data_IF_391882039517
#
_entry.id   IF_391882039517
#
_cell.length_a   1.000
_cell.length_b   1.000
_cell.length_c   1.000
_cell.angle_alpha   90.00
_cell.angle_beta   90.00
_cell.angle_gamma   90.00
#
_symmetry.space_group_name_H-M   'P 1'
#
loop_
_entity.id
_entity.type
_entity.pdbx_description
1 polymer ?
#
# COMPACT_ATOMS: atom_id res chain seq x y z
N UNK A 1 -3.56 62.47 15.62
CA UNK A 1 -3.42 61.58 16.23
C UNK A 1 -4.53 60.18 16.61
N UNK A 2 -4.41 59.37 15.47
CA UNK A 2 -5.20 58.20 15.70
C UNK A 2 -4.53 57.33 16.73
N UNK A 3 -5.34 56.13 17.08
CA UNK A 3 -4.38 55.15 18.15
C UNK A 3 -4.32 53.88 17.05
N UNK A 4 -2.83 53.58 17.27
CA UNK A 4 -2.80 52.06 16.91
C UNK A 4 -3.43 50.64 16.96
N UNK A 5 -4.31 50.01 16.42
CA UNK A 5 -4.89 49.03 16.66
C UNK A 5 -4.06 47.99 17.21
N UNK A 6 -4.00 47.53 18.35
CA UNK A 6 -2.78 46.53 18.54
C UNK A 6 -4.25 45.11 17.99
N UNK A 7 -3.15 44.37 17.23
CA UNK A 7 -3.94 42.80 16.64
C UNK A 7 -3.56 42.36 18.25
N UNK A 8 -4.84 41.74 18.58
CA UNK A 8 -5.16 40.89 19.92
C UNK A 8 -5.22 39.44 19.40
N UNK A 9 -3.59 39.19 19.95
CA UNK A 9 -3.83 37.39 19.26
C UNK A 9 -4.83 36.60 20.05
N UNK A 10 -5.59 36.25 19.14
CA UNK A 10 -6.74 35.32 19.56
C UNK A 10 -5.99 34.07 21.04
N UNK A 11 -6.44 33.54 22.01
CA UNK A 11 -5.90 32.76 22.59
C UNK A 11 -5.95 31.70 22.80
N UNK A 12 -4.75 30.85 21.87
CA UNK A 12 -4.65 29.76 21.93
C UNK A 12 -5.67 28.40 23.12
N UNK A 13 -6.05 27.72 21.85
CA UNK A 13 -6.90 26.99 22.93
C UNK A 13 -6.38 25.80 23.58
N UNK A 14 -6.38 26.22 24.77
CA UNK A 14 -5.07 24.73 25.45
C UNK A 14 -5.83 23.27 25.32
N UNK A 15 -6.05 23.04 24.86
CA UNK A 15 -6.66 21.66 24.68
C UNK A 15 -6.57 21.36 23.14
N UNK A 16 -5.62 22.04 22.22
CA UNK A 16 -5.67 21.38 21.29
C UNK A 16 -4.00 21.17 20.96
N UNK A 17 -4.22 19.81 21.01
CA UNK A 17 -2.33 19.37 20.37
C UNK A 17 -1.49 20.36 19.47
N UNK A 18 -0.53 20.54 19.68
CA UNK A 18 0.12 22.04 18.56
C UNK A 18 1.23 21.14 17.66
N UNK A 19 0.65 21.57 16.41
CA UNK A 19 1.69 21.04 14.90
C UNK A 19 2.87 21.29 15.55
N UNK A 20 4.07 20.34 15.44
CA UNK A 20 4.98 20.54 15.55
C UNK A 20 5.76 20.92 14.03
N UNK A 21 5.22 21.07 13.16
CA UNK A 21 6.06 21.56 12.00
C UNK A 21 4.54 21.21 10.88
N UNK A 22 4.44 22.14 10.17
CA UNK A 22 3.24 22.86 8.80
C UNK A 22 3.86 22.84 7.78
N UNK A 23 3.31 22.31 6.31
CA UNK A 23 3.80 21.91 5.06
C UNK A 23 4.00 23.94 4.54
N UNK A 24 4.58 23.83 3.48
CA UNK A 24 5.20 25.28 2.55
C UNK A 24 3.84 26.10 2.47
N UNK A 25 2.10 25.62 2.59
CA UNK A 25 1.01 26.27 2.70
C UNK A 25 0.37 26.63 3.95
N UNK A 26 0.97 26.08 4.76
CA UNK A 26 0.28 25.90 6.04
C UNK A 26 -1.36 25.32 5.96
N UNK A 27 -1.44 24.46 5.07
CA UNK A 27 -2.68 23.37 5.36
C UNK A 27 -2.45 22.43 5.91
N UNK A 28 -1.34 21.52 5.82
CA UNK A 28 -0.86 20.46 6.98
C UNK A 28 -0.37 20.51 7.68
N UNK A 29 -0.53 20.56 9.08
CA UNK A 29 0.30 20.51 10.25
C UNK A 29 0.78 18.94 10.56
N UNK A 30 1.37 18.66 10.84
CA UNK A 30 2.72 17.19 11.63
C UNK A 30 2.49 16.96 13.15
N UNK A 31 1.81 16.45 13.68
CA UNK A 31 2.18 16.30 14.95
C UNK A 31 3.12 15.15 15.55
N UNK A 32 3.98 15.47 16.87
CA UNK A 32 5.26 14.64 17.02
C UNK A 32 4.72 12.50 16.52
N UNK A 33 3.36 12.18 16.92
CA UNK A 33 2.96 10.93 16.68
C UNK A 33 3.62 10.55 15.39
N UNK A 34 4.89 9.07 16.17
CA UNK A 34 5.28 8.75 14.56
C UNK A 34 4.11 7.34 14.92
N UNK A 35 3.91 7.41 13.10
CA UNK A 35 2.98 6.18 12.98
C UNK A 35 3.63 4.64 12.30
N UNK A 36 5.25 5.19 11.98
CA UNK A 36 6.03 4.26 11.73
C UNK A 36 7.29 4.51 11.09
N UNK A 37 8.33 3.78 11.31
CA UNK A 37 9.52 4.12 10.86
C UNK A 37 10.40 3.48 9.69
N UNK A 38 10.62 3.25 8.56
CA UNK A 38 11.89 2.56 7.95
C UNK A 38 13.03 3.20 7.38
N UNK A 39 14.09 2.29 7.41
CA UNK A 39 15.48 2.78 7.15
C UNK A 39 15.94 3.99 6.36
N UNK A 40 14.57 4.77 5.87
CA UNK A 40 14.89 5.93 5.09
C UNK A 40 13.68 6.82 5.36
N UNK A 41 12.62 6.02 5.61
CA UNK A 41 11.08 6.70 5.52
C UNK A 41 10.57 6.97 7.44
N UNK A 42 9.83 8.03 7.44
CA UNK A 42 9.42 8.12 8.40
C UNK A 42 7.65 8.36 8.60
N UNK A 43 6.80 8.04 8.93
CA UNK A 43 5.27 8.39 8.95
C UNK A 43 5.19 8.70 10.16
N UNK A 44 4.36 9.99 9.60
CA UNK A 44 3.33 10.82 11.58
C UNK A 44 2.04 10.95 11.11
N UNK A 45 2.11 11.39 11.99
CA UNK A 45 0.12 11.49 12.22
C UNK A 45 0.32 13.18 12.27
N UNK A 46 -0.80 13.83 11.04
CA UNK A 46 -0.60 15.20 10.47
C UNK A 46 -2.57 15.15 10.70
N UNK A 47 -2.96 16.60 10.71
CA UNK A 47 -3.95 16.77 10.34
C UNK A 47 -4.24 18.08 8.81
N UNK A 48 -5.12 17.97 7.68
CA UNK A 48 -5.69 18.51 6.70
C UNK A 48 -6.74 19.95 7.74
N UNK A 49 -6.50 20.84 7.40
CA UNK A 49 -6.79 22.12 8.02
C UNK A 49 -7.88 22.55 7.51
N UNK A 50 -7.80 22.42 6.24
CA UNK A 50 -8.82 22.53 5.28
C UNK A 50 -9.73 21.97 5.45
N UNK A 51 -9.67 20.53 5.07
CA UNK A 51 -10.96 19.55 4.98
C UNK A 51 -10.95 18.69 6.43
N UNK A 52 -10.44 19.06 7.12
CA UNK A 52 -10.69 18.71 9.04
C UNK A 52 -10.48 17.16 8.99
N UNK A 53 -9.02 16.71 8.42
CA UNK A 53 -9.66 15.08 8.33
C UNK A 53 -7.84 14.98 8.97
N UNK A 54 -7.72 13.90 9.49
CA UNK A 54 -6.64 12.92 9.63
C UNK A 54 -5.81 12.66 8.43
N UNK A 55 -4.62 12.87 8.12
CA UNK A 55 -3.97 12.40 7.30
C UNK A 55 -2.42 12.15 7.88
N UNK A 56 -1.90 11.16 6.98
CA UNK A 56 -0.35 10.39 6.89
C UNK A 56 0.81 11.43 6.41
N UNK A 57 1.58 12.09 7.03
CA UNK A 57 2.78 13.01 7.05
C UNK A 57 3.99 11.69 6.56
N UNK A 58 4.26 11.76 5.25
CA UNK A 58 5.83 10.80 4.95
C UNK A 58 6.83 11.47 4.96
N UNK A 59 7.79 11.78 5.34
CA UNK A 59 8.80 11.93 5.13
C UNK A 59 10.29 10.95 5.20
N UNK A 60 10.73 11.10 3.70
CA UNK A 60 11.77 10.32 2.68
C UNK A 60 13.29 11.33 2.91
N UNK A 61 14.20 10.29 3.72
CA UNK A 61 15.33 11.16 3.38
C UNK A 61 16.16 10.65 2.34
N UNK A 62 16.47 12.21 1.59
CA UNK A 62 17.33 11.86 0.00
C UNK A 62 18.83 11.74 0.52
N UNK A 63 19.46 11.77 1.78
CA UNK A 63 20.77 11.74 1.17
C UNK A 63 21.20 10.42 0.83
N UNK A 64 20.24 9.56 0.53
CA UNK A 64 20.86 8.12 0.09
C UNK A 64 20.47 8.15 -2.04
N UNK A 65 20.59 9.78 -2.06
CA UNK A 65 20.60 9.72 -3.66
C UNK A 65 21.00 10.57 -4.34
N UNK A 66 22.52 11.24 -3.23
CA UNK A 66 23.19 12.06 -3.89
C UNK A 66 22.96 12.75 -5.00
N UNK A 67 24.16 13.64 -5.55
CA UNK A 67 23.44 14.88 -6.29
C UNK A 67 22.92 14.87 -7.80
N UNK A 68 22.16 13.70 -7.85
CA UNK A 68 21.63 13.16 -9.79
C UNK A 68 20.59 13.85 -9.73
N UNK A 69 20.67 15.09 -10.20
CA UNK A 69 19.41 16.04 -10.92
C UNK A 69 18.58 14.76 -11.80
N UNK A 70 18.33 14.22 -12.47
CA UNK A 70 18.08 13.59 -13.82
C UNK A 70 17.10 12.59 -12.44
N UNK A 71 17.55 12.06 -11.79
CA UNK A 71 16.76 10.96 -10.32
C UNK A 71 16.06 11.80 -9.83
N UNK A 72 16.00 13.05 -9.49
CA UNK A 72 15.18 14.09 -8.63
C UNK A 72 14.31 14.31 -8.95
N UNK A 73 14.23 14.68 -10.75
CA UNK A 73 13.38 14.82 -11.63
C UNK A 73 12.32 13.38 -12.10
N UNK A 74 12.73 12.05 -12.18
CA UNK A 74 12.25 10.86 -12.08
C UNK A 74 11.22 11.13 -11.26
N UNK A 75 11.76 10.63 -9.86
CA UNK A 75 11.18 11.00 -8.44
C UNK A 75 10.13 12.27 -8.76
N UNK A 76 10.35 12.94 -9.35
CA UNK A 76 9.07 14.12 -9.21
C UNK A 76 7.99 13.62 -10.31
N UNK A 77 8.29 13.41 -11.46
CA UNK A 77 7.38 12.61 -12.67
C UNK A 77 6.61 11.64 -12.12
N UNK A 78 7.34 10.43 -11.16
CA UNK A 78 6.70 9.46 -10.93
C UNK A 78 5.94 9.86 -9.56
N UNK A 79 6.02 10.67 -8.49
CA UNK A 79 5.14 11.16 -7.76
C UNK A 79 4.34 12.25 -8.15
N UNK A 80 4.56 12.74 -9.08
CA UNK A 80 3.01 13.41 -10.00
C UNK A 80 2.09 12.42 -10.46
N UNK A 81 2.36 11.45 -10.96
CA UNK A 81 1.74 10.27 -11.58
C UNK A 81 0.80 9.83 -10.17
N UNK A 82 1.49 9.20 -9.58
CA UNK A 82 0.47 8.93 -8.16
C UNK A 82 -0.68 9.44 -7.71
N UNK A 83 -0.27 11.31 -7.69
CA UNK A 83 -1.21 12.27 -7.29
C UNK A 83 -2.52 11.89 -8.00
N UNK A 84 -2.15 11.43 -9.64
CA UNK A 84 -3.26 11.76 -10.29
C UNK A 84 -4.47 10.30 -9.97
N UNK A 85 -4.01 9.48 -9.11
CA UNK A 85 -4.43 8.10 -9.26
C UNK A 85 -5.87 8.60 -7.97
N UNK A 86 -6.90 7.29 -8.34
CA UNK A 86 -7.83 7.90 -7.97
C UNK A 86 -8.57 6.41 -7.51
N UNK A 87 -8.37 6.08 -6.52
CA UNK A 87 -9.06 4.57 -7.03
C UNK A 87 -9.42 4.28 -5.25
N UNK A 88 -11.15 3.33 -5.27
CA UNK A 88 -11.40 3.29 -3.31
C UNK A 88 -10.25 2.06 -2.92
N UNK A 89 -9.15 1.34 -3.44
CA UNK A 89 -8.18 0.40 -2.96
C UNK A 89 -6.75 0.67 -3.32
N UNK A 90 -6.38 1.97 -3.48
CA UNK A 90 -5.57 2.62 -3.61
C UNK A 90 -5.57 3.87 -2.34
N UNK A 91 -4.03 3.65 -1.73
CA UNK A 91 -3.86 4.51 -1.11
C UNK A 91 -3.73 6.06 -1.97
N UNK A 92 -4.89 7.58 -1.34
CA UNK A 92 -4.77 8.17 -2.06
C UNK A 92 -3.22 9.56 -1.50
N UNK A 93 -2.98 10.13 -2.46
CA UNK A 93 -1.61 10.98 -2.50
C UNK A 93 -2.26 12.29 -2.64
N UNK A 94 -2.50 13.43 -1.49
CA UNK A 94 -2.91 14.48 -1.81
C UNK A 94 -1.55 15.21 -1.76
N UNK A 95 -0.30 15.28 -1.27
CA UNK A 95 0.26 16.13 -1.70
C UNK A 95 2.22 15.89 -1.53
N UNK A 96 2.84 16.65 -2.67
CA UNK A 96 4.13 16.41 -2.13
C UNK A 96 5.20 17.59 -2.50
N UNK A 97 6.18 17.83 -1.90
CA UNK A 97 6.98 18.72 -1.99
C UNK A 97 8.63 18.44 -0.82
N UNK A 98 9.49 19.08 -1.81
CA UNK A 98 10.88 18.72 -1.02
C UNK A 98 11.06 19.69 -0.03
N UNK A 99 11.62 19.62 1.08
CA UNK A 99 12.18 20.39 1.87
C UNK A 99 13.92 20.20 1.65
N UNK A 100 14.40 21.68 1.54
CA UNK A 100 15.65 21.83 0.86
C UNK A 100 16.60 21.22 2.38
N UNK A 101 15.96 21.94 3.62
CA UNK A 101 16.56 22.26 4.92
C UNK A 101 17.33 21.33 5.43
N UNK A 102 16.24 20.03 4.97
CA UNK A 102 16.41 18.89 6.05
C UNK A 102 17.05 18.37 4.88
N UNK A 103 16.94 18.22 3.74
CA UNK A 103 17.07 17.60 1.99
C UNK A 103 16.04 16.17 2.33
N UNK A 104 14.69 16.11 2.57
CA UNK A 104 13.70 15.46 2.41
C UNK A 104 12.42 15.72 1.50
N UNK A 105 12.47 14.75 0.91
CA UNK A 105 11.07 14.26 0.67
C UNK A 105 10.03 14.08 1.27
N UNK A 106 8.76 15.29 1.61
CA UNK A 106 7.61 14.99 2.85
C UNK A 106 6.28 14.81 1.16
N UNK A 107 5.17 14.20 1.25
CA UNK A 107 4.02 13.93 1.02
C UNK A 107 3.46 13.34 1.96
N UNK A 108 2.17 14.06 2.20
CA UNK A 108 0.64 13.43 2.54
C UNK A 108 -0.54 12.75 1.74
N UNK A 109 -0.90 11.84 2.59
CA UNK A 109 -1.44 10.42 1.62
C UNK A 109 -3.02 10.41 2.86
N UNK A 110 -3.27 9.45 2.62
CA UNK A 110 -4.71 9.39 3.53
C UNK A 110 -3.91 8.54 3.87
N UNK A 111 -5.04 8.48 5.60
CA UNK A 111 -4.28 7.63 6.61
C UNK A 111 -5.09 6.46 6.77
N UNK A 112 -4.99 5.43 6.59
CA UNK A 112 -5.56 4.06 7.49
C UNK A 112 -6.03 3.49 8.38
N UNK A 113 -6.47 4.04 9.79
CA UNK A 113 -6.26 4.02 11.37
C UNK A 113 -6.45 2.27 11.94
N UNK A 114 -6.75 1.54 11.11
CA UNK A 114 -6.60 0.06 11.42
C UNK A 114 -5.07 -0.44 11.08
N UNK A 115 -3.81 0.49 10.59
CA UNK A 115 -2.45 0.18 10.02
C UNK A 115 -2.54 -0.65 9.30
N UNK A 116 -1.43 -1.50 9.11
CA UNK A 116 -1.29 -2.79 7.98
C UNK A 116 -1.68 -4.07 8.15
N UNK A 117 -2.16 -4.61 7.07
CA UNK A 117 -3.12 -5.69 7.30
C UNK A 117 -2.18 -6.98 7.53
N UNK A 118 -0.83 -6.73 7.76
CA UNK A 118 -0.13 -8.02 8.54
C UNK A 118 -0.45 -8.13 9.94
N UNK A 119 -0.40 -6.45 10.66
CA UNK A 119 -0.47 -6.65 11.72
C UNK A 119 -1.95 -6.77 11.97
N UNK A 120 -2.59 -6.10 11.45
CA UNK A 120 -4.16 -6.53 11.76
C UNK A 120 -4.65 -7.75 11.42
N UNK A 121 -3.89 -8.87 10.85
CA UNK A 121 -4.13 -9.71 10.19
C UNK A 121 -3.60 -10.37 11.35
N UNK A 122 -2.53 -10.12 12.22
CA UNK A 122 -2.08 -11.02 13.49
C UNK A 122 -2.97 -10.98 14.82
N UNK A 123 -3.13 -9.43 14.86
CA UNK A 123 -4.30 -8.87 15.83
C UNK A 123 -5.46 -10.09 15.89
N UNK A 124 -6.30 -10.31 14.52
CA UNK A 124 -7.28 -10.72 14.16
C UNK A 124 -7.36 -12.48 13.55
N UNK A 125 -6.66 -13.59 14.29
CA UNK A 125 -6.20 -14.60 13.82
C UNK A 125 -8.03 -15.43 13.13
N UNK A 126 -8.96 -14.97 14.02
CA UNK A 126 -10.20 -16.07 14.10
C UNK A 126 -10.98 -15.07 12.71
N UNK A 127 -10.42 -15.33 11.38
CA UNK A 127 -11.32 -14.18 10.35
C UNK A 127 -11.44 -15.75 9.58
N UNK A 128 -12.81 -15.02 8.77
CA UNK A 128 -13.20 -16.42 8.21
C UNK A 128 -12.46 -15.88 6.79
N UNK A 129 -12.77 -17.26 6.15
CA UNK A 129 -12.69 -17.15 4.54
C UNK A 129 -12.93 -16.18 3.66
N UNK A 130 -14.72 -15.89 3.44
CA UNK A 130 -15.16 -15.26 3.38
C UNK A 130 -14.21 -13.71 3.56
N UNK A 131 -14.05 -12.97 4.76
CA UNK A 131 -13.49 -12.22 4.45
C UNK A 131 -12.19 -11.75 4.20
N UNK A 132 -11.14 -12.90 4.40
CA UNK A 132 -10.24 -13.21 2.94
C UNK A 132 -10.45 -12.97 1.90
N UNK A 133 -11.31 -13.61 0.97
CA UNK A 133 -11.55 -13.14 0.21
C UNK A 133 -11.67 -12.05 -0.65
N UNK A 134 -12.97 -11.40 0.89
CA UNK A 134 -13.02 -9.98 0.59
C UNK A 134 -12.01 -9.14 0.01
N UNK A 135 -11.17 -9.00 1.17
CA UNK A 135 -9.86 -8.62 1.61
C UNK A 135 -9.07 -8.42 0.40
N UNK A 136 -8.78 -10.05 -0.03
CA UNK A 136 -7.87 -10.34 -1.45
C UNK A 136 -8.43 -9.82 -2.95
N UNK A 137 -9.62 -10.23 -3.02
CA UNK A 137 -10.59 -9.61 -4.37
C UNK A 137 -10.50 -7.74 -4.26
N UNK A 138 -10.24 -7.06 -3.28
CA UNK A 138 -9.74 -5.69 -3.48
C UNK A 138 -8.43 -5.08 -3.31
N UNK A 139 -7.74 -6.18 -3.29
CA UNK A 139 -5.95 -5.97 -3.71
C UNK A 139 -6.03 -6.12 -4.76
N UNK A 140 -6.50 -7.00 -5.67
CA UNK A 140 -6.87 -7.40 -6.61
C UNK A 140 -7.21 -6.48 -7.26
N UNK A 141 -8.54 -6.11 -7.07
CA UNK A 141 -9.30 -4.37 -7.79
C UNK A 141 -8.26 -3.01 -7.76
N UNK A 142 -7.09 -3.05 -7.20
CA UNK A 142 -6.40 -2.14 -7.19
C UNK A 142 -5.01 -2.49 -8.03
N UNK A 143 -4.34 -4.02 -7.85
CA UNK A 143 -3.97 -4.02 -9.23
C UNK A 143 -4.04 -3.78 -10.35
N UNK A 144 -5.20 -4.35 -10.79
CA UNK A 144 -5.79 -4.14 -11.92
C UNK A 144 -6.16 -2.65 -11.97
N UNK A 145 -6.10 -1.67 -11.40
CA UNK A 145 -6.23 -0.82 -12.09
C UNK A 145 -5.12 0.00 -11.94
N UNK A 146 -3.85 -0.39 -11.32
CA UNK A 146 -2.32 -0.08 -11.18
C UNK A 146 -2.08 -0.56 -13.08
N UNK A 147 -2.50 -1.63 -13.30
CA UNK A 147 -1.75 -2.60 -14.67
C UNK A 147 -2.76 -1.90 -15.49
N UNK A 148 -3.81 -1.55 -15.02
CA UNK A 148 -4.37 -1.36 -16.99
C UNK A 148 -4.15 0.22 -17.01
N UNK A 149 -3.39 1.20 -15.80
CA UNK A 149 -3.20 2.57 -16.22
C UNK A 149 -2.42 3.06 -17.43
N UNK A 150 -2.76 3.92 -18.00
CA UNK A 150 -1.61 4.29 -18.99
C UNK A 150 -0.71 5.63 -18.95
N UNK A 151 0.74 5.55 -18.52
CA UNK A 151 1.55 4.24 -18.58
C UNK A 151 1.09 3.33 -17.29
N UNK A 152 1.52 2.11 -17.70
CA UNK A 152 1.33 0.97 -16.70
C UNK A 152 2.18 1.26 -15.48
N UNK A 153 1.42 1.26 -14.14
CA UNK A 153 2.25 1.16 -12.97
C UNK A 153 2.27 -0.26 -12.37
N UNK A 154 3.44 -0.25 -12.07
CA UNK A 154 4.05 -1.80 -11.62
C UNK A 154 4.28 -1.45 -10.09
N UNK A 155 3.92 -2.35 -9.00
CA UNK A 155 3.81 -1.84 -7.74
C UNK A 155 5.80 -2.06 -7.13
N UNK A 156 5.92 -3.21 -7.61
CA UNK A 156 7.02 -3.79 -7.29
C UNK A 156 7.41 -4.49 -5.98
N UNK A 157 7.06 -3.56 -4.63
CA UNK A 157 7.08 -4.04 -3.13
C UNK A 157 5.59 -4.74 -2.80
N UNK A 158 4.60 -4.91 -3.83
CA UNK A 158 3.46 -5.51 -2.22
C UNK A 158 3.94 -6.34 -1.73
N UNK A 159 3.34 -6.50 -0.48
CA UNK A 159 3.54 -7.49 0.80
C UNK A 159 2.05 -6.76 1.97
N UNK A 160 2.24 -7.68 2.72
CA UNK A 160 0.67 -7.16 4.14
C UNK A 160 1.21 -6.67 4.40
N UNK A 161 2.39 -6.05 4.49
CA UNK A 161 3.07 -4.40 5.13
C UNK A 161 2.59 -3.21 4.49
N UNK A 162 2.58 -3.26 3.06
CA UNK A 162 2.54 -2.01 2.06
C UNK A 162 0.97 -2.04 1.85
N UNK A 163 -0.06 -2.87 2.39
CA UNK A 163 -1.32 -3.05 2.56
C UNK A 163 -2.41 -2.39 3.99
N UNK A 164 -2.95 -1.01 3.63
CA UNK A 164 -3.70 -0.74 4.91
C UNK A 164 -4.74 -0.93 5.10
N UNK A 165 -5.58 -1.31 6.07
CA UNK A 165 -6.68 -1.74 6.42
C UNK A 165 -7.70 -0.57 7.29
N UNK A 166 -8.82 0.23 6.69
CA UNK A 166 -9.72 0.33 7.13
C UNK A 166 -10.94 -0.61 8.13
N UNK A 167 -10.62 -0.86 9.46
CA UNK A 167 -11.38 -2.13 10.03
C UNK A 167 -12.36 -1.81 10.27
N UNK A 168 -13.38 -0.32 10.52
CA UNK A 168 -14.91 0.02 10.51
C UNK A 168 -15.56 -0.46 9.76
N UNK A 169 -15.06 -0.47 8.18
CA UNK A 169 -15.81 -1.15 7.01
C UNK A 169 -14.78 -1.47 6.61
N UNK A 170 -14.42 -2.86 7.12
CA UNK A 170 -13.35 -3.71 6.16
C UNK A 170 -12.78 -3.49 4.87
N UNK A 171 -12.26 -2.23 4.70
CA UNK A 171 -11.61 -1.73 3.12
C UNK A 171 -10.32 -1.93 3.38
N UNK A 172 -9.51 -2.49 2.24
CA UNK A 172 -7.90 -2.04 2.26
C UNK A 172 -7.86 -1.46 1.22
N UNK A 173 -6.35 -0.82 1.37
CA UNK A 173 -5.93 0.25 0.59
C UNK A 173 -4.67 -0.58 -0.09
N UNK A 174 -4.25 -0.62 -0.99
CA UNK A 174 -2.77 -0.59 -1.37
C UNK A 174 -1.89 0.82 -1.05
N UNK A 175 -1.06 0.92 -0.04
CA UNK A 175 -0.06 2.10 -0.33
C UNK A 175 1.30 1.73 -0.55
N UNK A 176 1.89 2.63 -0.22
CA UNK A 176 3.72 2.97 -0.77
C UNK A 176 3.69 2.65 -2.24
N UNK A 177 3.31 3.20 -3.09
CA UNK A 177 3.30 2.67 -4.38
C UNK A 177 3.81 3.74 -5.12
N UNK A 178 5.21 3.19 -5.52
CA UNK A 178 6.34 3.30 -6.61
C UNK A 178 7.11 3.84 -5.81
N UNK A 179 7.23 4.13 -4.64
CA UNK A 179 8.24 5.32 -4.07
C UNK A 179 9.45 4.37 -3.87
N UNK A 180 9.09 2.70 -3.23
CA UNK A 180 10.11 1.85 -3.58
C UNK A 180 10.91 1.96 -4.77
N UNK A 181 9.77 1.83 -5.48
CA UNK A 181 10.71 1.80 -7.65
C UNK A 181 10.99 3.11 -7.83
N UNK A 182 10.82 4.14 -7.30
CA UNK A 182 11.38 5.12 -7.58
C UNK A 182 12.98 5.19 -6.91
N UNK A 183 13.04 4.96 -5.43
CA UNK A 183 13.83 4.96 -4.61
C UNK A 183 14.80 3.54 -5.05
N UNK A 184 13.87 2.84 -5.88
CA UNK A 184 15.21 1.18 -5.79
C UNK A 184 16.00 1.30 -7.32
N UNK A 185 15.71 2.18 -8.01
CA UNK A 185 16.29 2.14 -9.87
C UNK A 185 17.29 2.52 -9.66
N UNK A 186 18.64 3.30 -8.61
CA UNK A 186 19.53 3.51 -8.64
C UNK A 186 20.53 3.32 -7.91
N UNK A 187 20.07 2.18 -6.83
CA UNK A 187 20.94 1.34 -5.35
C UNK A 187 21.01 0.01 -6.18
N UNK A 188 21.64 -0.15 -7.58
CA UNK A 188 22.08 -1.06 -8.27
C UNK A 188 23.57 -1.24 -7.63
N UNK A 189 23.78 -1.17 -6.34
CA UNK A 189 25.28 -1.96 -5.58
C UNK A 189 24.87 -2.36 -4.44
N UNK A 190 23.77 -2.45 -4.01
CA UNK A 190 23.67 -3.25 -2.59
C UNK A 190 22.24 -3.28 -1.75
N UNK A 191 21.41 -3.28 -2.10
CA UNK A 191 19.77 -3.74 -1.35
C UNK A 191 19.12 -4.51 -2.58
N UNK A 192 19.31 -5.50 -2.59
CA UNK A 192 17.78 -6.36 -3.32
C UNK A 192 16.55 -5.72 -2.80
N UNK A 193 15.87 -5.26 -3.86
CA UNK A 193 14.99 -4.29 -3.80
C UNK A 193 13.20 -4.80 -3.61
N UNK A 194 12.59 -4.49 -2.25
CA UNK A 194 11.37 -5.23 -2.15
C UNK A 194 11.58 -5.89 -1.11
N UNK A 195 10.82 -7.25 -0.67
CA UNK A 195 10.48 -7.79 0.64
C UNK A 195 10.81 -8.88 0.15
N UNK A 196 12.17 -10.02 0.00
CA UNK A 196 12.65 -10.93 -0.83
C UNK A 196 11.68 -12.04 -0.79
N UNK A 197 11.10 -12.02 0.62
CA UNK A 197 9.44 -13.57 0.82
C UNK A 197 8.59 -13.02 -0.44
N UNK A 198 8.31 -12.07 -1.16
CA UNK A 198 7.22 -11.78 -2.15
C UNK A 198 7.97 -11.35 -2.94
N UNK A 199 9.17 -11.50 -3.61
CA UNK A 199 9.38 -11.04 -4.95
C UNK A 199 9.46 -12.23 -6.08
N UNK A 200 9.02 -11.87 -7.22
CA UNK A 200 9.03 -12.98 -8.42
C UNK A 200 10.25 -13.51 -8.96
N UNK A 201 10.52 -15.13 -9.07
CA UNK A 201 11.79 -14.83 -9.67
C UNK A 201 12.30 -14.07 -10.85
N UNK A 202 11.69 -13.67 -11.66
CA UNK A 202 12.06 -12.91 -12.87
C UNK A 202 12.18 -11.22 -12.63
N UNK A 203 11.80 -11.02 -11.49
CA UNK A 203 12.51 -9.28 -10.91
C UNK A 203 14.08 -9.69 -10.63
N UNK A 204 14.11 -10.64 -10.76
CA UNK A 204 15.97 -11.03 -10.53
C UNK A 204 16.42 -11.23 -11.69
N UNK A 205 15.91 -11.35 -12.80
CA UNK A 205 16.40 -11.17 -14.37
C UNK A 205 15.71 -9.67 -14.75
N UNK A 206 15.99 -8.77 -14.75
CA UNK A 206 15.54 -7.32 -15.13
C UNK A 206 14.34 -7.38 -16.27
N UNK A 207 14.12 -8.24 -16.30
CA UNK A 207 12.98 -8.40 -17.92
C UNK A 207 11.56 -8.97 -17.10
N UNK A 208 11.24 -7.87 -16.12
CA UNK A 208 9.65 -8.20 -15.68
C UNK A 208 8.95 -7.65 -16.49
N UNK A 209 7.72 -7.65 -15.75
CA UNK A 209 6.69 -6.86 -16.57
C UNK A 209 5.65 -6.85 -15.04
N UNK A 210 4.45 -6.55 -15.53
CA UNK A 210 3.06 -6.31 -14.11
C UNK A 210 2.92 -7.30 -13.17
N UNK A 211 3.35 -8.81 -14.07
CA UNK A 211 2.87 -9.93 -13.66
C UNK A 211 3.69 -10.44 -11.96
N UNK A 212 4.70 -9.44 -11.71
CA UNK A 212 5.87 -9.56 -10.78
C UNK A 212 4.45 -9.36 -9.58
N UNK A 213 4.04 -8.30 -9.51
CA UNK A 213 2.86 -7.49 -8.73
C UNK A 213 1.71 -9.17 -8.55
N UNK A 214 1.58 -10.14 -9.34
CA UNK A 214 0.64 -11.24 -9.33
C UNK A 214 0.95 -11.96 -8.12
N UNK A 215 2.51 -12.32 -8.53
CA UNK A 215 3.10 -13.23 -7.84
C UNK A 215 3.54 -12.85 -6.42
N UNK A 216 3.85 -11.64 -6.03
CA UNK A 216 3.59 -10.94 -4.17
C UNK A 216 2.70 -10.75 -3.96
N UNK A 217 1.34 -10.99 -4.90
CA UNK A 217 -0.18 -10.97 -4.64
C UNK A 217 -0.54 -12.32 -4.08
N UNK A 218 -0.07 -12.95 -4.71
CA UNK A 218 -0.33 -14.67 -4.50
C UNK A 218 0.36 -14.89 -3.08
N UNK A 219 2.06 -14.10 -3.06
CA UNK A 219 2.22 -13.92 -1.51
C UNK A 219 1.60 -13.97 -0.30
N UNK A 220 0.69 -12.70 -0.71
CA UNK A 220 0.25 -12.08 0.66
C UNK A 220 -1.00 -12.56 0.29
N UNK A 221 -1.82 -13.65 -0.15
CA UNK A 221 -2.94 -13.91 -0.37
C UNK A 221 -2.59 -15.60 0.98
N UNK A 222 -1.15 -16.06 0.54
CA UNK A 222 -0.60 -16.91 1.17
C UNK A 222 -0.25 -16.29 2.80
N UNK A 223 -0.01 -15.67 3.50
CA UNK A 223 0.58 -15.09 4.37
C UNK A 223 -1.26 -14.79 5.18
N UNK A 224 -2.15 -14.50 4.78
CA UNK A 224 -3.08 -14.05 5.14
C UNK A 224 -3.92 -15.63 5.38
N UNK A 225 -3.78 -16.47 4.58
CA UNK A 225 -4.53 -17.69 4.98
C UNK A 225 -3.75 -18.55 6.03
N UNK A 226 -2.25 -18.72 5.78
CA UNK A 226 -1.76 -19.58 6.80
C UNK A 226 -1.16 -18.96 8.18
N UNK A 227 -1.26 -17.29 8.21
CA UNK A 227 -0.66 -16.85 8.98
C UNK A 227 0.78 -16.83 9.56
N UNK A 228 1.38 -17.04 8.16
CA UNK A 228 3.08 -17.30 8.15
C UNK A 228 3.42 -16.31 7.12
N UNK A 229 4.49 -15.86 7.31
CA UNK A 229 5.07 -15.12 6.08
C UNK A 229 6.33 -16.14 5.04
N UNK A 230 5.29 -16.24 3.94
CA UNK A 230 6.40 -17.19 3.03
C UNK A 230 7.72 -17.35 3.31
N UNK A 231 8.18 -18.36 2.81
CA UNK A 231 9.69 -18.59 3.11
C UNK A 231 10.18 -18.09 4.34
N UNK A 232 9.65 -18.33 5.56
CA UNK A 232 10.19 -17.66 6.69
C UNK A 232 10.71 -19.23 7.26
N UNK A 233 10.73 -20.56 6.97
CA UNK A 233 11.86 -21.15 7.17
C UNK A 233 12.92 -21.40 6.78
N UNK A 234 13.49 -20.19 6.02
CA UNK A 234 14.61 -19.73 5.25
C UNK A 234 15.40 -18.54 6.06
N UNK A 235 16.50 -19.39 6.87
CA UNK A 235 17.51 -17.97 7.51
C UNK A 235 18.51 -16.78 6.96
N UNK A 236 17.92 -16.84 5.97
CA UNK A 236 18.35 -16.08 4.51
C UNK A 236 18.11 -15.66 3.64
N UNK A 237 18.36 -14.71 3.13
CA UNK A 237 18.33 -13.56 1.58
C UNK A 237 18.24 -14.75 0.84
N UNK A 238 19.90 -15.42 0.70
CA UNK A 238 20.54 -16.09 -0.30
C UNK A 238 19.43 -17.18 -0.41
N UNK A 239 18.93 -17.79 0.97
CA UNK A 239 18.27 -19.35 0.44
C UNK A 239 16.84 -19.06 0.20
N UNK A 240 16.29 -17.80 0.54
CA UNK A 240 14.75 -17.81 -0.03
C UNK A 240 15.45 -17.60 -2.00
N UNK A 241 16.12 -16.79 -2.47
CA UNK A 241 16.30 -16.34 -3.38
C UNK A 241 16.54 -18.08 -4.03
N UNK A 242 17.52 -18.70 -3.66
CA UNK A 242 17.90 -20.20 -4.48
C UNK A 242 16.81 -20.94 -4.49
N UNK A 243 15.73 -21.00 -3.32
CA UNK A 243 14.80 -21.69 -3.26
C UNK A 243 13.63 -20.71 -4.78
N UNK A 244 13.16 -19.52 -4.85
CA UNK A 244 12.60 -18.80 -5.39
C UNK A 244 13.30 -19.39 -6.93
N UNK A 245 14.31 -18.99 -7.77
CA UNK A 245 14.58 -19.19 -8.16
C UNK A 245 14.61 -20.62 -8.99
N UNK A 246 14.37 -21.61 -8.05
CA UNK A 246 14.19 -23.30 -8.31
C UNK A 246 13.16 -23.83 -8.81
N UNK A 247 12.05 -22.66 -8.50
CA UNK A 247 10.65 -23.01 -8.63
C UNK A 247 10.18 -23.57 -7.18
N UNK A 248 10.98 -23.72 -5.94
CA UNK A 248 10.56 -24.50 -4.52
C UNK A 248 9.91 -23.47 -4.34
N UNK A 249 8.62 -24.31 -3.65
CA UNK A 249 7.31 -23.35 -2.94
C UNK A 249 7.78 -22.95 -2.19
N UNK A 250 7.37 -21.92 -0.60
CA UNK A 250 7.39 -21.85 0.29
C UNK A 250 6.65 -23.03 1.50
N UNK A 251 6.98 -23.58 2.38
CA UNK A 251 6.61 -24.66 3.51
C UNK A 251 5.22 -24.09 3.96
N UNK A 252 5.40 -22.56 4.05
CA UNK A 252 3.98 -22.25 4.45
C UNK A 252 2.63 -23.01 3.51
N UNK A 253 2.44 -23.25 2.04
CA UNK A 253 1.78 -23.78 1.02
C UNK A 253 0.91 -24.73 1.63
N UNK A 254 1.83 -25.74 2.21
CA UNK A 254 1.51 -27.18 3.16
C UNK A 254 0.50 -26.98 3.63
N UNK A 255 0.83 -25.74 4.60
CA UNK A 255 -0.28 -25.63 5.93
C UNK A 255 -1.55 -25.05 5.57
N UNK A 256 -2.08 -24.58 4.37
CA UNK A 256 -2.70 -24.15 3.53
C UNK A 256 -4.16 -25.40 3.56
N UNK A 257 -5.12 -25.83 4.44
CA UNK A 257 -5.95 -26.69 4.37
C UNK A 257 -6.88 -26.33 3.14
N UNK A 258 -7.82 -25.25 2.77
CA UNK A 258 -8.64 -24.88 2.19
C UNK A 258 -8.19 -25.32 0.84
N UNK A 259 -8.82 -26.05 -0.11
CA UNK A 259 -7.73 -26.25 -1.35
C UNK A 259 -8.25 -25.54 -1.90
N UNK A 260 -9.19 -24.83 -2.33
CA UNK A 260 -9.51 -23.94 -2.99
C UNK A 260 -9.07 -22.83 -3.02
N UNK A 261 -8.68 -22.40 -1.93
CA UNK A 261 -7.54 -20.99 -1.36
C UNK A 261 -5.85 -22.07 -1.96
N UNK A 262 -5.73 -22.94 -1.94
CA UNK A 262 -4.06 -23.58 -1.89
C UNK A 262 -4.22 -23.52 -3.77
N UNK A 263 -4.88 -23.49 -4.72
CA UNK A 263 -5.04 -23.83 -5.85
C UNK A 263 -5.08 -22.66 -6.46
N UNK A 264 -6.27 -21.60 -6.26
CA UNK A 264 -5.83 -19.86 -6.69
C UNK A 264 -4.55 -19.75 -6.09
N UNK A 265 -3.78 -19.76 -5.15
CA UNK A 265 -2.46 -19.18 -4.60
C UNK A 265 -1.67 -19.70 -5.69
N UNK A 266 -1.20 -20.97 -5.33
CA UNK A 266 -0.57 -21.68 -6.94
C UNK A 266 -0.57 -21.06 -8.36
N UNK A 267 -1.93 -20.75 -8.98
CA UNK A 267 -1.75 -19.70 -9.94
C UNK A 267 -1.38 -18.49 -9.93
N UNK A 268 -1.62 -17.80 -8.54
CA UNK A 268 -1.19 -16.78 -8.84
C UNK A 268 0.48 -16.85 -8.68
N UNK A 269 1.01 -17.72 -8.22
CA UNK A 269 2.82 -17.92 -8.14
C UNK A 269 3.55 -19.00 -8.97
N UNK A 270 2.47 -19.01 -10.15
CA UNK A 270 3.01 -20.12 -11.18
C UNK A 270 3.98 -19.30 -11.91
N UNK A 271 4.66 -20.20 -12.68
CA UNK A 271 5.93 -19.71 -13.55
C UNK A 271 5.22 -18.04 -14.27
N UNK A 272 6.10 -16.89 -15.00
CA UNK A 272 5.89 -16.27 -15.87
C UNK A 272 4.72 -16.57 -16.94
N UNK A 273 5.43 -17.58 -17.70
CA UNK A 273 4.38 -17.61 -18.84
C UNK A 273 3.41 -18.61 -18.94
N UNK A 274 2.67 -18.98 -17.64
CA UNK A 274 1.43 -19.20 -17.30
C UNK A 274 0.84 -19.13 -15.91
N UNK A 275 1.38 -18.14 -15.50
CA UNK A 275 0.72 -16.78 -14.51
C UNK A 275 -0.42 -15.91 -15.09
N UNK A 276 -1.80 -16.02 -14.36
CA UNK A 276 -2.84 -15.44 -15.08
C UNK A 276 -2.21 -13.75 -14.91
N UNK A 277 -2.84 -12.73 -15.21
CA UNK A 277 -3.02 -11.38 -15.06
C UNK A 277 -3.78 -10.90 -13.95
N UNK A 278 -3.67 -9.74 -13.30
CA UNK A 278 -4.77 -9.43 -12.20
C UNK A 278 -6.24 -9.66 -12.48
N UNK A 279 -6.32 -8.87 -13.90
CA UNK A 279 -8.03 -9.39 -14.70
C UNK A 279 -8.53 -10.64 -14.89
N UNK A 280 -7.29 -11.15 -14.89
CA UNK A 280 -7.88 -13.13 -15.21
C UNK A 280 -8.23 -13.30 -13.80
N UNK A 281 -7.74 -13.02 -12.88
CA UNK A 281 -7.56 -13.77 -11.75
C UNK A 281 -8.89 -13.28 -11.19
N UNK A 282 -9.56 -11.58 -11.23
CA UNK A 282 -10.60 -11.17 -10.52
C UNK A 282 -12.02 -12.31 -10.81
N UNK A 283 -11.81 -12.70 -12.19
CA UNK A 283 -12.58 -13.79 -13.02
C UNK A 283 -12.73 -15.45 -12.01
N UNK A 284 -11.80 -15.18 -11.57
CA UNK A 284 -11.24 -17.12 -10.78
C UNK A 284 -12.76 -17.22 -9.56
N UNK A 285 -12.65 -18.25 -10.08
CA UNK A 285 -14.32 -19.16 -9.29
C UNK A 285 -14.01 -18.90 -7.83
N UNK A 286 -11.82 -18.72 -7.37
CA UNK A 286 -12.29 -18.83 -5.90
C UNK A 286 -13.06 -17.32 -5.25
N UNK A 287 -13.20 -16.56 -6.25
CA UNK A 287 -14.33 -15.14 -6.05
C UNK A 287 -16.01 -15.20 -5.90
N UNK A 288 -16.41 -16.70 -6.30
CA UNK A 288 -17.82 -16.67 -6.17
C UNK A 288 -18.74 -16.34 -5.24
N UNK A 289 -19.41 -16.23 -5.02
CA UNK A 289 -20.08 -15.23 -3.89
C UNK A 289 -19.64 -14.33 -3.06
N UNK A 290 -18.49 -13.88 -3.41
CA UNK A 290 -18.20 -12.35 -2.97
C UNK A 290 -18.93 -11.22 -3.81
N UNK A 291 -19.81 -10.79 -3.26
CA UNK A 291 -20.06 -9.54 -3.44
C UNK A 291 -19.42 -7.97 -3.01
N UNK A 292 -19.36 -7.23 -3.63
CA UNK A 292 -18.79 -6.29 -3.47
C UNK A 292 -19.62 -5.19 -2.75
N UNK A 293 -19.23 -4.46 -1.63
CA UNK A 293 -19.77 -3.65 -0.81
C UNK A 293 -20.50 -2.48 -1.87
N UNK A 294 -20.00 -1.94 -2.53
CA UNK A 294 -20.90 -0.88 -3.68
C UNK A 294 -22.04 -1.75 -4.12
N UNK A 295 -22.16 -2.89 -4.62
CA UNK A 295 -23.42 -3.69 -4.71
C UNK A 295 -24.56 -3.87 -3.65
N UNK A 296 -23.76 -4.21 -2.17
CA UNK A 296 -25.33 -4.19 -1.33
C UNK A 296 -25.53 -3.10 -1.25
N UNK A 297 -24.95 -1.61 -1.36
CA UNK A 297 -25.83 -0.61 -0.91
C UNK A 297 -26.66 -0.06 -2.10
N UNK A 298 -26.41 -0.64 -2.97
CA UNK A 298 -27.93 -0.47 -4.68
C UNK A 298 -28.65 -1.37 -4.49
N UNK A 299 -28.42 -2.69 -3.63
CA UNK A 299 -29.51 -3.38 -3.81
C UNK A 299 -30.70 -3.32 -2.73
N UNK A 300 -29.97 -2.73 -1.67
CA UNK A 300 -30.64 -1.83 -0.20
C UNK A 300 -31.63 -0.94 -0.80
N UNK A 301 -30.99 -0.04 -1.56
CA UNK A 301 -31.61 1.09 -2.16
C UNK A 301 -32.83 0.82 -3.47
N UNK A 302 -33.13 -0.22 -3.89
CA UNK A 302 -33.76 -0.54 -4.56
C UNK A 302 -34.91 -1.40 -3.87
N UNK A 303 -34.72 -1.76 -2.97
CA UNK A 303 -35.75 -3.08 -1.99
C UNK A 303 -36.76 -2.04 -1.41
N UNK A 304 -36.64 -0.68 -1.01
CA UNK A 304 -37.57 -0.05 0.02
C UNK A 304 -38.85 0.64 -1.21
N UNK A 305 -38.93 0.79 -2.40
CA UNK A 305 -39.63 0.89 -3.12
C UNK A 305 -41.18 0.33 -3.34
N UNK A 306 -41.70 -1.00 -2.42
CA UNK A 306 -42.83 -1.10 -3.03
C UNK A 306 -43.77 -1.21 -1.63
N UNK A 307 -44.86 -0.61 -1.02
CA UNK A 307 -46.19 -1.14 -0.50
C UNK A 307 -46.17 0.51 0.34
N UNK A 308 -47.06 1.09 -0.83
CA UNK A 308 -48.22 1.88 -0.19
C UNK A 308 -49.78 2.07 -1.53
N UNK A 309 -50.75 0.97 -1.34
CA UNK A 309 -51.61 1.39 -1.87
C UNK A 309 -53.06 0.59 -0.58
#
# INVERSE_FOLDING_TARGET
MLPCASSESEPLDKDSEPFVETDPTGRYGRYDELLGSGAVKKVYRAFDQEEGIEVAWNQVKLRCFSDDTAMLERLYSEVRLLKSLKNTNIIALYKVWRDERSNTLNFITEICTSGNLREYRKKHRHVSMRALKKWSKQILKGLVYLHTHDPCIIHRDLNCSNVFVNGNIGQVKIGDLGLAAVVGKNHLAHSILGTPEFMAPELYEEKYTELIDVYSYGMCVLELVSLEIPYSECDSVAKIYRRVSSGVKPEALNKVKDLEAKAFIEKCIAQKKVRPSAAELLRDPFFDGIVDDEEEENNDNSGSGRIVS
#
